data_IF_703964131914
#
_entry.id   IF_703964131914
#
_cell.length_a   1.000
_cell.length_b   1.000
_cell.length_c   1.000
_cell.angle_alpha   90.00
_cell.angle_beta   90.00
_cell.angle_gamma   90.00
#
_symmetry.space_group_name_H-M   'P 1'
#
loop_
_entity.id
_entity.type
_entity.pdbx_description
1 polymer ?
#
# COMPACT_ATOMS: atom_id res chain seq x y z
N UNK A 1 -17.80 0.32 13.88
CA UNK A 1 -17.15 -0.42 14.90
C UNK A 1 -15.59 -0.57 15.03
N UNK A 2 -15.25 -0.26 13.84
CA UNK A 2 -13.73 -0.06 13.94
C UNK A 2 -12.79 0.75 14.85
N UNK A 3 -13.59 2.34 13.96
CA UNK A 3 -13.12 3.44 14.96
C UNK A 3 -13.28 3.35 16.34
N UNK A 4 -14.20 2.80 17.13
CA UNK A 4 -14.14 3.22 18.50
C UNK A 4 -12.90 1.87 19.00
N UNK A 5 -12.39 0.73 18.53
CA UNK A 5 -11.31 -0.66 18.28
C UNK A 5 -10.03 0.12 18.72
N UNK A 6 -9.66 1.49 17.60
CA UNK A 6 -8.16 2.06 16.63
C UNK A 6 -8.53 3.33 17.97
N UNK A 7 -9.17 3.55 17.49
CA UNK A 7 -9.04 5.25 18.71
C UNK A 7 -9.34 4.58 20.24
N UNK A 8 -9.64 3.50 20.82
CA UNK A 8 -9.07 3.30 22.02
C UNK A 8 -7.54 3.50 22.28
N UNK A 9 -6.64 2.98 21.28
CA UNK A 9 -5.15 3.03 21.24
C UNK A 9 -4.64 2.95 19.87
N UNK A 10 -4.64 4.20 19.27
CA UNK A 10 -4.20 5.00 17.68
C UNK A 10 -2.81 4.25 17.90
N UNK A 11 -2.27 4.46 18.80
CA UNK A 11 -0.19 4.65 18.32
C UNK A 11 -0.14 2.87 18.75
N UNK A 12 -0.47 2.40 19.45
CA UNK A 12 -0.55 0.52 19.64
C UNK A 12 -0.90 0.32 18.39
N UNK A 13 -1.77 0.77 18.35
CA UNK A 13 -2.73 0.02 16.89
C UNK A 13 -1.94 -0.09 16.13
N UNK A 14 -1.21 1.43 15.30
CA UNK A 14 -0.47 1.84 14.15
C UNK A 14 0.89 1.13 14.37
N UNK A 15 1.66 0.84 15.46
CA UNK A 15 2.74 0.60 15.60
C UNK A 15 2.17 -1.08 15.66
N UNK A 16 1.86 -2.03 16.22
CA UNK A 16 1.73 -2.86 15.71
C UNK A 16 1.25 -3.39 14.31
N UNK A 17 0.16 -2.90 13.47
CA UNK A 17 0.28 -2.71 11.72
C UNK A 17 1.53 -2.70 11.31
N UNK A 18 2.28 -1.76 11.82
CA UNK A 18 3.52 -1.69 11.10
C UNK A 18 4.46 -2.42 10.93
N UNK A 19 4.73 -2.98 12.44
CA UNK A 19 5.48 -4.26 13.19
C UNK A 19 5.29 -5.24 12.41
N UNK A 20 3.74 -6.00 12.11
CA UNK A 20 3.48 -6.84 11.39
C UNK A 20 3.80 -6.93 9.70
N UNK A 21 3.69 -5.85 9.23
CA UNK A 21 4.02 -5.23 7.91
C UNK A 21 5.36 -5.02 7.24
N UNK A 22 5.98 -4.34 8.26
CA UNK A 22 7.30 -4.31 8.14
C UNK A 22 8.07 -5.79 7.81
N UNK A 23 8.04 -6.17 8.07
CA UNK A 23 8.26 -7.65 8.37
C UNK A 23 9.79 -8.02 9.75
N UNK A 24 9.39 -6.73 10.96
CA UNK A 24 10.14 -6.81 11.67
C UNK A 24 11.11 -5.63 11.62
N UNK A 25 10.98 -4.52 10.58
CA UNK A 25 12.13 -3.36 10.33
C UNK A 25 11.50 -2.69 11.39
N UNK A 26 12.14 -1.75 11.53
CA UNK A 26 12.04 -0.84 12.47
C UNK A 26 12.06 0.31 11.42
N UNK A 27 11.73 1.46 11.73
CA UNK A 27 11.40 3.10 10.88
C UNK A 27 11.95 3.95 11.51
N UNK A 28 12.21 5.51 11.01
CA UNK A 28 12.74 6.30 11.20
C UNK A 28 12.12 7.06 12.72
N UNK A 29 12.24 6.97 14.05
CA UNK A 29 11.93 7.67 14.72
C UNK A 29 10.84 9.05 14.56
N UNK A 30 11.25 9.40 13.90
CA UNK A 30 10.84 10.96 13.43
C UNK A 30 9.37 10.49 12.82
N UNK A 31 9.98 9.49 11.21
CA UNK A 31 8.56 9.38 10.54
C UNK A 31 7.35 8.51 11.46
N UNK A 32 8.03 7.57 12.21
CA UNK A 32 7.19 6.86 13.53
C UNK A 32 6.44 7.68 14.25
N UNK A 33 6.91 8.72 14.93
CA UNK A 33 5.93 10.26 15.50
C UNK A 33 5.12 10.97 14.40
N UNK A 34 5.55 11.19 13.95
CA UNK A 34 4.42 11.98 12.89
C UNK A 34 3.00 10.87 12.06
N UNK A 35 3.41 9.64 11.39
CA UNK A 35 2.58 8.76 11.75
C UNK A 35 1.61 8.71 12.80
N UNK A 36 1.82 8.49 14.07
CA UNK A 36 1.10 8.83 15.45
C UNK A 36 0.49 9.72 15.11
N UNK A 37 1.16 10.82 15.16
CA UNK A 37 0.66 12.42 15.00
C UNK A 37 -0.39 12.55 15.01
N UNK A 38 -0.86 11.97 13.55
CA UNK A 38 -1.39 12.31 12.25
C UNK A 38 -3.00 11.47 12.73
N UNK A 39 -2.43 10.40 12.98
CA UNK A 39 -3.59 8.86 12.92
C UNK A 39 -4.27 9.00 14.27
N UNK A 40 -3.35 9.82 15.59
CA UNK A 40 -4.17 10.04 16.61
C UNK A 40 -6.10 11.23 16.68
N UNK A 41 -5.78 11.31 15.41
CA UNK A 41 -6.64 11.98 15.38
C UNK A 41 -8.31 11.75 14.98
N UNK A 42 -9.16 11.05 15.54
CA UNK A 42 -10.40 10.66 15.47
C UNK A 42 -11.19 10.84 14.30
N UNK A 43 -10.97 11.97 13.37
CA UNK A 43 -11.14 12.14 12.53
C UNK A 43 -10.33 11.56 11.19
N UNK A 44 -9.30 11.22 11.20
CA UNK A 44 -8.18 10.33 10.83
C UNK A 44 -8.90 8.81 10.62
N UNK A 45 -8.57 8.55 11.80
CA UNK A 45 -9.34 7.35 11.92
C UNK A 45 -11.19 7.00 11.01
N UNK A 46 -11.94 7.68 11.42
CA UNK A 46 -12.76 7.80 10.69
C UNK A 46 -12.77 7.71 9.70
N UNK A 47 -12.07 8.56 8.71
CA UNK A 47 -11.42 8.86 7.04
C UNK A 47 -11.05 7.21 7.10
N UNK A 48 -10.32 6.93 7.35
CA UNK A 48 -9.52 5.85 7.20
C UNK A 48 -10.35 4.70 7.13
N UNK A 49 -11.22 4.51 8.21
CA UNK A 49 -12.11 3.36 7.85
C UNK A 49 -13.13 3.84 6.97
N UNK A 50 -13.35 5.10 6.33
CA UNK A 50 -14.23 5.43 5.74
C UNK A 50 -13.75 4.50 3.92
N UNK A 51 -12.33 4.93 4.02
CA UNK A 51 -12.06 4.47 2.71
C UNK A 51 -11.62 2.96 2.64
N UNK A 52 -11.76 1.61 3.79
CA UNK A 52 -11.44 0.67 3.89
C UNK A 52 -13.29 -0.13 3.43
N UNK A 53 -13.90 1.08 3.65
CA UNK A 53 -16.09 0.71 3.48
C UNK A 53 -15.75 0.65 2.09
N UNK A 54 -15.32 2.10 1.19
CA UNK A 54 -15.22 2.56 0.41
C UNK A 54 -15.04 1.13 -0.68
N UNK A 55 -13.63 0.73 -0.44
CA UNK A 55 -12.61 -0.25 -1.55
C UNK A 55 -13.76 -1.75 -1.10
N UNK A 56 -14.63 -2.10 -0.15
CA UNK A 56 -15.42 -2.72 -0.02
C UNK A 56 -16.45 -3.07 -0.84
N UNK A 57 -16.86 -1.61 -1.08
CA UNK A 57 -18.50 -1.55 -1.75
C UNK A 57 -18.14 -0.44 -3.07
N UNK A 58 -18.52 0.61 -3.04
CA UNK A 58 -18.63 1.77 -4.24
C UNK A 58 -17.27 1.66 -5.10
N UNK A 59 -16.37 1.56 -4.57
CA UNK A 59 -14.67 1.58 -5.23
C UNK A 59 -14.80 -0.39 -6.49
N UNK A 60 -15.83 -1.03 -6.01
CA UNK A 60 -15.80 -2.13 -6.79
C UNK A 60 -16.68 -1.75 -7.47
N UNK A 61 -18.28 -1.43 -7.40
CA UNK A 61 -19.15 -0.60 -8.55
C UNK A 61 -18.16 0.13 -9.73
N UNK A 62 -17.54 0.58 -8.97
CA UNK A 62 -16.71 1.27 -10.14
C UNK A 62 -15.73 0.63 -10.92
N UNK A 63 -15.16 -0.37 -10.36
CA UNK A 63 -13.76 -1.42 -10.93
C UNK A 63 -14.99 -1.91 -11.85
N UNK A 64 -15.93 -2.28 -11.62
CA UNK A 64 -17.03 -3.55 -12.67
C UNK A 64 -17.23 -2.64 -13.86
N UNK A 65 -17.73 -0.95 -13.83
CA UNK A 65 -17.84 -0.29 -14.68
C UNK A 65 -17.04 -0.33 -15.90
N UNK A 66 -15.70 -0.15 -14.96
CA UNK A 66 -14.50 -0.20 -15.93
C UNK A 66 -13.91 -0.89 -16.31
N UNK A 67 -14.18 -2.48 -16.08
CA UNK A 67 -14.17 -3.50 -17.10
C UNK A 67 -15.13 -3.88 -17.58
N UNK A 68 -16.33 -3.68 -18.00
CA UNK A 68 -17.58 -3.31 -18.64
C UNK A 68 -16.98 -2.76 -19.70
N UNK A 69 -15.90 -1.85 -19.85
CA UNK A 69 -15.70 -0.90 -20.98
C UNK A 69 -14.44 -1.78 -21.27
N UNK A 70 -13.65 -2.74 -20.97
CA UNK A 70 -12.10 -3.19 -21.52
C UNK A 70 -11.10 -2.05 -21.08
N UNK A 71 -11.46 -1.00 -20.37
CA UNK A 71 -10.48 0.00 -20.53
C UNK A 71 -9.30 -0.66 -19.47
N UNK A 72 -8.00 -0.38 -19.63
CA UNK A 72 -6.80 -0.36 -19.01
C UNK A 72 -6.21 0.83 -19.09
N UNK A 73 -5.06 1.32 -18.37
CA UNK A 73 -4.06 1.92 -18.18
C UNK A 73 -3.21 2.02 -19.42
N UNK A 74 -3.07 3.10 -19.81
CA UNK A 74 -2.51 2.99 -21.22
C UNK A 74 -1.21 3.65 -21.46
N UNK A 75 -0.50 4.39 -19.99
CA UNK A 75 1.11 4.78 -20.17
C UNK A 75 1.62 3.32 -19.50
N UNK A 76 3.04 3.74 -19.73
CA UNK A 76 3.78 2.91 -18.89
C UNK A 76 3.34 2.78 -17.49
N UNK A 77 3.64 1.28 -16.90
CA UNK A 77 3.24 1.29 -15.12
C UNK A 77 4.36 0.85 -14.49
N UNK A 78 4.92 0.74 -13.84
CA UNK A 78 5.87 0.44 -12.83
C UNK A 78 5.29 0.09 -11.35
N UNK A 79 4.84 -1.33 -11.30
CA UNK A 79 4.70 -2.20 -10.19
C UNK A 79 6.11 -2.50 -9.33
N UNK A 80 6.20 -2.33 -8.29
CA UNK A 80 7.11 -2.30 -6.93
C UNK A 80 6.07 -2.93 -6.32
N UNK A 81 7.06 -4.02 -5.05
CA UNK A 81 6.25 -4.63 -4.08
C UNK A 81 7.55 -5.41 -3.08
N UNK A 82 7.11 -5.46 -2.02
CA UNK A 82 8.03 -6.47 -1.15
C UNK A 82 8.04 -7.61 -1.77
N UNK A 83 9.22 -8.61 -1.71
CA UNK A 83 9.44 -9.81 -1.92
C UNK A 83 8.95 -10.81 -0.89
N UNK A 84 9.56 -10.18 0.47
CA UNK A 84 9.10 -10.83 1.75
C UNK A 84 7.46 -10.55 2.36
N UNK A 85 6.74 -9.89 1.21
CA UNK A 85 5.49 -9.43 1.98
C UNK A 85 4.41 -10.04 1.85
N UNK A 86 3.30 -9.87 2.30
CA UNK A 86 2.27 -10.76 2.11
C UNK A 86 1.61 -10.90 0.20
N UNK A 87 1.91 -9.66 -0.01
CA UNK A 87 1.44 -9.53 -2.02
C UNK A 87 2.69 -10.55 -2.69
N UNK A 88 3.75 -10.45 -2.15
CA UNK A 88 4.60 -11.08 -3.27
C UNK A 88 5.06 -12.55 -2.88
N UNK A 89 4.31 -12.66 -1.03
CA UNK A 89 4.20 -13.98 -1.17
C UNK A 89 2.85 -15.05 -1.83
N UNK A 90 1.92 -14.70 -2.34
CA UNK A 90 0.78 -14.96 -2.36
C UNK A 90 0.18 -14.78 -3.93
N UNK A 91 0.69 -13.74 -4.63
CA UNK A 91 0.34 -13.36 -5.90
C UNK A 91 1.36 -13.32 -6.74
N UNK A 92 1.34 -13.80 -8.18
CA UNK A 92 2.12 -13.01 -9.40
C UNK A 92 1.51 -11.91 -9.37
N UNK A 93 2.34 -10.62 -9.00
CA UNK A 93 1.92 -9.72 -8.49
C UNK A 93 1.69 -8.95 -10.35
N UNK A 94 2.85 -8.65 -11.54
CA UNK A 94 2.84 -8.47 -12.51
C UNK A 94 1.78 -9.38 -13.69
N UNK A 95 1.24 -10.26 -13.46
CA UNK A 95 0.04 -11.10 -14.39
C UNK A 95 -1.52 -10.15 -13.51
N UNK A 96 -1.54 -10.15 -12.12
CA UNK A 96 -2.45 -9.30 -12.07
C UNK A 96 -2.76 -7.97 -12.56
N UNK A 97 -1.03 -7.25 -12.28
CA UNK A 97 -1.62 -5.93 -12.94
C UNK A 97 -1.65 -5.78 -14.73
N UNK A 98 -1.38 -6.59 -15.41
CA UNK A 98 -1.37 -7.09 -17.28
C UNK A 98 -2.92 -7.10 -17.28
N UNK A 99 -4.31 -7.42 -16.57
CA UNK A 99 -5.29 -7.14 -16.30
C UNK A 99 -5.95 -5.79 -16.43
N UNK A 100 -4.97 -4.72 -15.70
CA UNK A 100 -5.37 -3.49 -15.42
C UNK A 100 -4.69 -2.45 -16.63
N UNK A 101 -3.73 -3.06 -16.80
CA UNK A 101 -3.05 -2.34 -17.67
C UNK A 101 -1.83 -3.09 -19.01
N UNK A 102 -1.72 -1.99 -19.49
CA UNK A 102 -1.16 -2.19 -21.57
C UNK A 102 0.43 -2.47 -20.81
N UNK A 103 1.05 -1.59 -21.00
CA UNK A 103 2.43 -1.89 -20.56
C UNK A 103 3.21 -1.88 -19.04
N UNK A 104 3.05 -2.70 -18.35
CA UNK A 104 3.84 -3.53 -16.77
C UNK A 104 4.69 -3.59 -16.66
N UNK A 105 5.34 -2.97 -15.93
CA UNK A 105 7.25 -3.71 -15.89
C UNK A 105 7.08 -3.43 -14.06
N UNK A 106 7.89 -4.34 -13.43
CA UNK A 106 8.33 -3.96 -11.81
C UNK A 106 8.87 -4.99 -11.60
N UNK A 107 9.27 -5.15 -9.95
CA UNK A 107 10.08 -6.32 -9.68
C UNK A 107 9.36 -6.08 -8.27
N UNK A 108 10.11 -7.65 -7.65
CA UNK A 108 10.09 -7.39 -6.37
C UNK A 108 11.18 -6.99 -5.67
N UNK A 109 11.28 -6.10 -4.23
CA UNK A 109 12.33 -5.82 -3.16
C UNK A 109 12.88 -6.46 -2.77
N UNK A 110 13.81 -6.28 -1.87
CA UNK A 110 13.80 -6.86 -0.89
C UNK A 110 13.73 -6.42 0.94
N UNK A 111 12.47 -6.31 0.41
CA UNK A 111 11.52 -5.50 1.43
C UNK A 111 10.07 -6.50 2.37
N UNK A 112 9.72 -6.15 3.11
CA UNK A 112 8.12 -5.92 3.74
C UNK A 112 7.24 -5.04 2.64
N UNK A 113 6.38 -4.72 3.59
CA UNK A 113 5.41 -4.10 2.66
C UNK A 113 5.93 -2.62 2.34
N UNK A 114 6.64 -1.82 3.20
CA UNK A 114 6.64 -0.47 3.08
C UNK A 114 8.30 -0.18 2.70
N UNK A 115 8.45 -0.64 1.14
CA UNK A 115 9.93 -0.66 0.61
C UNK A 115 9.98 1.10 0.14
N UNK A 116 9.31 1.83 0.50
CA UNK A 116 10.46 3.00 0.43
C UNK A 116 11.06 3.81 2.19
N UNK A 117 10.79 2.78 2.80
CA UNK A 117 11.41 2.51 4.20
C UNK A 117 12.03 1.54 4.67
N UNK A 118 11.81 0.10 3.79
CA UNK A 118 12.66 -0.89 4.22
C UNK A 118 13.83 -0.93 3.35
N UNK A 119 13.86 -0.71 1.79
CA UNK A 119 14.72 -0.97 0.50
C UNK A 119 14.68 0.56 -0.19
N UNK A 120 14.97 1.44 0.40
CA UNK A 120 14.93 3.32 0.11
C UNK A 120 15.70 3.56 -1.51
N UNK A 121 17.32 2.81 -1.49
CA UNK A 121 18.01 2.55 -2.41
C UNK A 121 17.22 1.86 -3.48
N UNK A 122 17.14 0.69 -3.24
CA UNK A 122 16.53 -0.02 -4.68
C UNK A 122 15.19 0.49 -5.36
N UNK A 123 14.45 1.04 -4.28
CA UNK A 123 12.65 1.93 -4.47
C UNK A 123 13.06 2.93 -5.45
N UNK A 124 14.45 3.85 -4.87
CA UNK A 124 14.63 4.95 -5.65
C UNK A 124 15.58 4.94 -6.92
N UNK A 125 16.34 3.87 -7.17
CA UNK A 125 17.11 3.20 -8.26
C UNK A 125 15.75 2.81 -9.25
N UNK A 126 14.72 1.84 -8.54
CA UNK A 126 13.59 1.75 -9.67
C UNK A 126 13.15 2.66 -10.46
N UNK A 127 12.74 3.68 -9.64
CA UNK A 127 12.04 4.57 -10.04
C UNK A 127 12.77 5.36 -10.93
N UNK A 128 13.91 6.09 -10.64
CA UNK A 128 15.00 6.68 -11.42
C UNK A 128 15.09 6.15 -12.99
N UNK A 129 15.19 4.77 -13.09
CA UNK A 129 15.29 3.79 -14.22
C UNK A 129 13.96 4.06 -15.09
N UNK A 130 13.36 3.95 -14.52
CA UNK A 130 11.77 3.81 -15.23
C UNK A 130 11.35 5.51 -15.79
N UNK A 131 12.02 6.01 -14.77
CA UNK A 131 11.28 7.89 -15.48
C UNK A 131 12.32 8.71 -15.89
N UNK A 132 13.70 8.31 -15.88
CA UNK A 132 14.84 8.93 -16.62
C UNK A 132 15.09 10.00 -15.67
#
# INVERSE_FOLDING_TARGET
MPEKLIGADPEFWLSSAILRMSGGNDFDPGARAEYSRCFSDPATIAASCADYRAAATVDLEHDDATALTAAKITCPTLVLWGDRGLVGHHYNVLDVWREYANDVRGMGLPAGHFIAEEAPGETHAALRDFLG
#
